data_IF_144385877873
#
_entry.id   IF_144385877873
#
_cell.length_a   1.000
_cell.length_b   1.000
_cell.length_c   1.000
_cell.angle_alpha   90.00
_cell.angle_beta   90.00
_cell.angle_gamma   90.00
#
_symmetry.space_group_name_H-M   'P 1'
#
loop_
_entity.id
_entity.type
_entity.pdbx_description
1 polymer ?
#
# COMPACT_ATOMS: atom_id res chain seq x y z
N UNK A 1 -6.66 24.06 -17.37
CA UNK A 1 -5.62 23.61 -17.99
C UNK A 1 -4.76 23.40 -16.33
N UNK A 2 -4.09 22.62 -15.87
CA UNK A 2 -3.45 22.46 -14.52
C UNK A 2 -2.38 23.26 -14.74
N UNK A 3 -1.98 23.73 -13.55
CA UNK A 3 -0.14 24.27 -13.33
C UNK A 3 0.63 23.57 -13.65
N UNK A 4 1.49 23.54 -14.29
CA UNK A 4 2.63 22.99 -14.84
C UNK A 4 3.05 22.18 -13.42
N UNK A 5 3.49 22.63 -12.07
CA UNK A 5 3.68 21.62 -11.22
C UNK A 5 2.54 20.74 -10.81
N UNK A 6 1.36 20.52 -10.76
CA UNK A 6 0.43 19.45 -10.72
C UNK A 6 0.70 18.66 -11.39
N UNK A 7 0.72 18.75 -13.16
CA UNK A 7 1.28 18.14 -14.34
C UNK A 7 1.98 16.91 -13.52
N UNK A 8 3.35 17.60 -13.13
CA UNK A 8 4.26 17.03 -13.46
C UNK A 8 4.65 15.86 -12.12
N UNK A 9 3.69 16.62 -10.90
CA UNK A 9 2.90 15.57 -10.14
C UNK A 9 2.49 14.29 -10.43
N UNK A 10 1.56 14.74 -11.11
CA UNK A 10 0.71 13.71 -11.73
C UNK A 10 1.35 12.78 -12.61
N UNK A 11 2.50 13.24 -13.50
CA UNK A 11 3.40 12.39 -14.39
C UNK A 11 4.35 11.61 -13.42
N UNK A 12 5.07 11.96 -12.13
CA UNK A 12 5.73 11.35 -11.49
C UNK A 12 4.80 10.29 -10.36
N UNK A 13 3.82 10.83 -10.18
CA UNK A 13 2.58 9.29 -9.37
C UNK A 13 2.07 8.25 -10.11
N UNK A 14 2.15 8.48 -11.54
CA UNK A 14 1.40 7.98 -12.25
C UNK A 14 2.55 6.90 -12.84
N UNK A 15 3.95 7.38 -12.70
CA UNK A 15 4.93 6.80 -13.51
C UNK A 15 5.68 5.72 -12.14
N UNK A 16 5.17 5.91 -10.66
CA UNK A 16 5.46 5.86 -9.56
C UNK A 16 4.42 4.03 -9.39
N UNK A 17 3.29 4.10 -10.30
CA UNK A 17 1.97 3.28 -10.50
C UNK A 17 1.33 3.72 -9.21
N UNK A 18 1.00 4.68 -8.58
CA UNK A 18 0.36 5.33 -8.03
C UNK A 18 -1.11 4.34 -8.18
N UNK A 19 -2.02 3.69 -7.71
CA UNK A 19 -2.97 3.52 -7.38
C UNK A 19 -3.81 4.45 -7.63
N UNK A 20 -5.07 3.88 -8.27
CA UNK A 20 -6.40 5.74 -8.52
C UNK A 20 -6.86 6.41 -6.94
N UNK A 21 -6.83 5.28 -6.28
CA UNK A 21 -7.87 5.89 -4.85
C UNK A 21 -6.63 6.53 -4.19
N UNK A 22 -5.39 6.56 -4.42
CA UNK A 22 -3.94 7.62 -3.50
C UNK A 22 -3.76 8.32 -4.87
N UNK A 23 -4.03 8.84 -5.67
CA UNK A 23 -3.72 9.95 -6.89
C UNK A 23 -3.50 10.76 -6.05
N UNK A 24 -4.65 11.47 -5.73
CA UNK A 24 -4.90 13.10 -5.48
C UNK A 24 -4.43 12.89 -4.24
N UNK A 25 -3.56 12.43 -3.53
CA UNK A 25 -2.78 12.10 -2.23
C UNK A 25 -1.27 12.37 -2.93
N UNK A 26 -1.05 11.77 -3.24
CA UNK A 26 0.11 11.83 -3.90
C UNK A 26 0.65 12.68 -4.71
N UNK A 27 -0.33 13.26 -5.43
CA UNK A 27 0.27 14.55 -6.56
C UNK A 27 -0.31 15.54 -5.20
N UNK A 28 -0.95 15.72 -4.45
CA UNK A 28 -0.53 16.61 -3.57
C UNK A 28 0.55 16.79 -2.41
N UNK A 29 1.04 15.42 -2.01
CA UNK A 29 1.89 15.61 -1.68
C UNK A 29 3.58 16.07 -2.24
N UNK A 30 3.54 15.32 -3.97
CA UNK A 30 4.80 15.85 -4.56
C UNK A 30 4.62 17.29 -5.21
N UNK A 31 3.52 17.47 -5.38
CA UNK A 31 3.43 18.89 -5.98
C UNK A 31 3.74 19.92 -4.85
N UNK A 32 3.52 19.63 -3.20
CA UNK A 32 3.97 20.20 -2.65
C UNK A 32 5.15 20.60 -1.91
N UNK A 33 5.89 19.45 -2.13
CA UNK A 33 7.06 19.47 -1.52
C UNK A 33 8.26 19.28 -2.81
N UNK A 34 8.01 18.73 -3.68
CA UNK A 34 8.76 18.42 -4.93
C UNK A 34 9.58 17.21 -4.63
N UNK A 35 9.28 16.58 -3.79
CA UNK A 35 9.67 15.44 -3.17
C UNK A 35 8.76 14.10 -4.27
N UNK A 36 9.82 13.27 -5.10
CA UNK A 36 8.84 12.22 -5.67
C UNK A 36 9.05 10.98 -4.54
N UNK A 37 9.69 10.72 -3.76
CA UNK A 37 9.77 9.75 -2.79
C UNK A 37 8.08 9.26 -2.15
N UNK A 38 7.20 10.25 -2.37
CA UNK A 38 6.07 10.66 -2.13
C UNK A 38 5.44 9.12 -2.77
N UNK A 39 5.80 9.77 -3.74
CA UNK A 39 4.99 8.00 -5.20
C UNK A 39 5.16 7.34 -4.86
N UNK A 40 6.49 6.96 -4.89
CA UNK A 40 6.63 5.53 -4.34
C UNK A 40 6.56 5.20 -2.75
N UNK A 41 6.38 5.98 -1.80
CA UNK A 41 5.62 5.47 -0.41
C UNK A 41 4.47 5.40 -0.94
N UNK A 42 3.54 6.49 -1.70
CA UNK A 42 1.69 5.80 -1.81
C UNK A 42 1.55 4.53 -3.19
N UNK A 43 2.63 4.16 -3.91
CA UNK A 43 2.42 3.15 -4.98
C UNK A 43 2.60 1.72 -3.81
N UNK A 44 3.65 1.55 -2.50
CA UNK A 44 3.99 0.69 -1.69
C UNK A 44 2.50 0.63 -0.94
N UNK A 45 2.17 1.61 -0.87
CA UNK A 45 0.83 1.67 0.74
C UNK A 45 0.01 0.60 0.61
N UNK A 46 -0.68 0.00 -0.58
CA UNK A 46 -1.35 -1.06 -1.00
C UNK A 46 -1.32 -2.33 -0.87
N UNK A 47 0.44 -2.59 -1.62
CA UNK A 47 1.26 -3.79 -1.21
C UNK A 47 1.03 -4.32 0.06
N UNK A 48 1.50 -3.65 0.75
CA UNK A 48 1.44 -4.44 2.29
C UNK A 48 -0.30 -4.75 2.54
N UNK A 49 -1.15 -4.17 2.23
CA UNK A 49 -2.72 -4.62 2.62
C UNK A 49 -3.45 -5.98 2.04
N UNK A 50 -2.51 -5.50 0.79
CA UNK A 50 -3.01 -7.19 0.14
C UNK A 50 -2.10 -8.20 0.45
N UNK A 51 -0.73 -8.02 0.87
CA UNK A 51 -0.07 -9.33 1.15
C UNK A 51 -0.81 -9.52 2.47
N UNK A 52 -0.91 -8.72 4.17
CA UNK A 52 -1.18 -9.17 4.63
C UNK A 52 -2.86 -9.85 4.45
N UNK A 53 -3.52 -9.40 3.89
CA UNK A 53 -4.49 -10.98 3.51
C UNK A 53 -4.61 -11.70 2.85
N UNK A 54 -3.88 -11.84 1.85
CA UNK A 54 -2.99 -12.95 1.12
C UNK A 54 -3.35 -13.95 2.06
N UNK A 55 -1.76 -13.35 2.85
CA UNK A 55 -1.63 -14.16 4.13
C UNK A 55 -2.19 -14.63 5.14
N UNK A 56 -3.80 -14.06 5.33
CA UNK A 56 -4.49 -14.49 6.30
C UNK A 56 -5.34 -15.65 5.14
N UNK A 57 -5.76 -15.38 4.05
CA UNK A 57 -6.70 -16.08 3.69
C UNK A 57 -5.71 -17.76 3.40
N UNK A 58 -4.55 -17.34 2.89
CA UNK A 58 -3.78 -18.90 2.90
C UNK A 58 -3.68 -19.82 4.32
N UNK A 59 -3.39 -19.02 5.41
CA UNK A 59 -3.64 -19.31 6.79
C UNK A 59 -4.62 -20.11 6.77
N UNK A 60 -5.48 -19.53 6.63
CA UNK A 60 -7.35 -20.03 6.68
C UNK A 60 -7.79 -21.39 5.78
N UNK A 61 -6.93 -21.06 4.85
CA UNK A 61 -7.17 -22.39 3.54
C UNK A 61 -6.12 -23.61 3.76
N UNK A 62 -5.23 -23.25 4.76
CA UNK A 62 -4.29 -24.39 4.43
C UNK A 62 -4.22 -25.36 6.12
N UNK A 63 -5.06 -26.28 6.04
CA UNK A 63 -4.85 -26.57 7.57
C UNK A 63 -4.05 -27.31 7.79
N UNK A 64 -3.11 -26.47 8.76
CA UNK A 64 -1.86 -27.10 9.21
C UNK A 64 -2.16 -28.15 9.21
N UNK A 65 -1.53 -29.53 9.45
CA UNK A 65 -1.41 -30.93 9.44
C UNK A 65 -0.82 -30.89 10.90
N UNK A 66 -1.57 -30.56 11.76
CA UNK A 66 -1.09 -31.06 13.30
C UNK A 66 -2.37 -29.57 13.87
N UNK A 67 -2.74 -29.66 15.09
CA UNK A 67 -3.49 -29.38 15.72
C UNK A 67 -2.61 -29.08 17.44
N UNK A 68 -1.93 -27.88 17.49
CA UNK A 68 -1.50 -27.70 18.53
C UNK A 68 -2.49 -27.87 19.51
N UNK A 69 -2.78 -29.23 20.19
CA UNK A 69 -3.55 -28.38 21.51
C UNK A 69 -2.40 -28.12 22.46
N UNK A 70 -2.30 -27.02 22.36
CA UNK A 70 -1.44 -26.20 23.66
C UNK A 70 -2.79 -25.97 25.07
N UNK A 71 -2.53 -27.01 25.81
CA UNK A 71 -3.34 -27.11 27.28
C UNK A 71 -2.66 -25.91 28.32
N UNK A 72 -3.02 -25.36 28.99
CA UNK A 72 -2.99 -24.14 29.97
C UNK A 72 -2.02 -22.79 29.23
N UNK A 73 -3.19 -21.76 29.48
CA UNK A 73 -2.99 -20.64 29.55
C UNK A 73 -3.90 -20.27 30.85
N UNK A 74 -3.37 -19.68 32.09
CA UNK A 74 -4.61 -19.28 33.19
C UNK A 74 -4.73 -17.73 32.86
N UNK A 75 -6.00 -17.83 33.32
CA UNK A 75 -6.64 -16.61 32.94
C UNK A 75 -6.89 -15.85 34.74
#
# INVERSE_FOLDING_TARGET
MLPPQIRQAEEICREAGVESELMDGCIFDVANTGDASFAESAANALTDIIKERVEQEIRDRIPLPGGINIPDLPF
#
